data_IF_385359670848
#
_entry.id   IF_385359670848
#
_cell.length_a   1.000
_cell.length_b   1.000
_cell.length_c   1.000
_cell.angle_alpha   90.00
_cell.angle_beta   90.00
_cell.angle_gamma   90.00
#
_symmetry.space_group_name_H-M   'P 1'
#
loop_
_entity.id
_entity.type
_entity.pdbx_description
1 polymer ?
#
# COMPACT_ATOMS: atom_id res chain seq x y z
N UNK A 1 7.89 1.79 5.18
CA UNK A 1 7.87 0.81 3.99
C UNK A 1 7.66 1.47 3.06
N UNK A 2 7.38 1.00 2.23
CA UNK A 2 7.10 1.12 0.37
C UNK A 2 6.41 2.59 0.62
N UNK A 3 5.02 2.83 1.14
CA UNK A 3 4.24 4.25 1.38
C UNK A 3 5.06 5.46 1.58
N UNK A 4 6.49 5.26 2.01
CA UNK A 4 7.39 6.47 2.30
C UNK A 4 8.02 6.83 0.85
N UNK A 5 7.87 6.33 -0.12
CA UNK A 5 8.35 6.45 -1.20
C UNK A 5 7.74 5.84 -2.89
N UNK A 6 6.42 5.44 -2.80
CA UNK A 6 5.70 5.16 -3.79
C UNK A 6 5.09 6.49 -4.42
N UNK A 7 4.47 6.41 -5.55
CA UNK A 7 3.91 7.86 -6.08
C UNK A 7 2.65 8.41 -5.24
N UNK A 8 2.42 7.98 -4.08
CA UNK A 8 1.19 8.37 -3.25
C UNK A 8 -0.11 7.98 -3.94
N UNK A 9 0.13 7.83 -4.74
CA UNK A 9 -1.92 7.32 -5.56
C UNK A 9 -2.64 6.68 -4.46
N UNK A 10 -3.94 7.11 -4.32
CA UNK A 10 -4.99 6.75 -3.82
C UNK A 10 -6.01 6.14 -4.31
N UNK A 11 -5.88 4.65 -4.37
CA UNK A 11 -6.59 3.86 -5.15
C UNK A 11 -7.60 2.30 -4.27
N UNK A 12 -8.66 2.20 -4.29
CA UNK A 12 -9.12 1.12 -3.90
C UNK A 12 -9.40 0.06 -4.65
N UNK A 13 -9.25 -0.16 -5.49
CA UNK A 13 -9.49 -1.74 -6.65
C UNK A 13 -10.89 -1.36 -7.06
N UNK A 14 -11.36 -2.48 -7.52
CA UNK A 14 -12.57 -2.63 -8.16
C UNK A 14 -13.32 -3.62 -6.57
N UNK A 15 -14.81 -3.70 -6.94
CA UNK A 15 -15.04 -4.41 -6.07
C UNK A 15 -15.23 -6.22 -6.69
N UNK A 16 -15.26 -6.19 -7.51
CA UNK A 16 -15.56 -7.64 -8.34
C UNK A 16 -13.78 -8.49 -7.67
N UNK A 17 -12.77 -7.69 -7.50
CA UNK A 17 -11.04 -7.91 -7.42
C UNK A 17 -11.54 -8.52 -5.73
N UNK A 18 -12.02 -8.05 -5.28
CA UNK A 18 -12.30 -8.43 -3.55
C UNK A 18 -13.50 -9.70 -3.26
N UNK A 19 -14.60 -9.61 -4.27
CA UNK A 19 -15.50 -10.74 -4.46
C UNK A 19 -15.12 -11.67 -4.75
N UNK A 20 -14.09 -11.64 -5.58
CA UNK A 20 -13.35 -12.82 -6.04
C UNK A 20 -12.70 -13.48 -4.95
N UNK A 21 -12.07 -12.69 -4.05
CA UNK A 21 -11.00 -13.01 -2.77
C UNK A 21 -11.71 -13.59 -2.17
N UNK A 22 -13.15 -13.25 -2.00
CA UNK A 22 -14.08 -13.92 -1.19
C UNK A 22 -14.32 -15.74 -1.57
N UNK A 23 -14.94 -15.45 -3.12
CA UNK A 23 -15.40 -16.88 -3.76
C UNK A 23 -14.11 -18.00 -4.30
N UNK A 24 -12.46 -17.35 -4.21
CA UNK A 24 -11.42 -18.46 -3.76
C UNK A 24 -11.38 -18.55 -2.35
N UNK A 25 -12.10 -18.94 -1.27
CA UNK A 25 -12.07 -19.37 -0.08
C UNK A 25 -11.38 -18.40 0.72
N UNK A 26 -11.92 -17.33 0.82
CA UNK A 26 -11.24 -15.89 1.66
C UNK A 26 -12.02 -15.22 2.51
N UNK A 27 -13.03 -15.90 3.60
CA UNK A 27 -14.17 -15.26 4.29
C UNK A 27 -14.00 -14.22 4.59
N UNK A 28 -14.99 -13.14 4.72
CA UNK A 28 -14.71 -11.70 5.45
C UNK A 28 -13.79 -10.86 4.07
N UNK A 29 -13.66 -10.88 3.36
CA UNK A 29 -13.11 -10.25 2.02
C UNK A 29 -13.40 -9.42 0.56
N UNK A 30 -15.10 -9.78 0.92
CA UNK A 30 -15.57 -9.39 0.13
C UNK A 30 -15.82 -8.00 0.01
N UNK A 31 -15.68 -7.53 -1.10
CA UNK A 31 -15.72 -5.79 -0.98
C UNK A 31 -17.06 -4.83 -0.10
N UNK A 32 -18.18 -5.31 0.26
CA UNK A 32 -18.87 -5.17 1.57
C UNK A 32 -18.15 -5.19 2.77
N UNK A 33 -17.80 -5.93 3.07
CA UNK A 33 -16.12 -6.56 3.83
C UNK A 33 -15.53 -5.17 4.21
N UNK A 34 -14.97 -5.45 3.26
CA UNK A 34 -13.19 -4.47 2.92
C UNK A 34 -13.46 -3.17 3.29
N UNK A 35 -14.87 -2.36 2.41
CA UNK A 35 -15.44 -1.05 2.03
C UNK A 35 -15.00 -0.37 3.79
N UNK A 36 -15.58 -1.21 5.01
CA UNK A 36 -15.60 -0.46 6.10
C UNK A 36 -14.28 0.16 6.59
N UNK A 37 -13.29 -1.00 5.94
CA UNK A 37 -11.66 -0.38 6.52
C UNK A 37 -11.41 0.57 5.64
N UNK A 38 -11.45 0.88 4.20
CA UNK A 38 -11.28 1.59 3.24
C UNK A 38 -11.72 2.88 4.36
N UNK A 39 -13.35 2.59 4.14
CA UNK A 39 -13.75 4.11 5.03
C UNK A 39 -12.94 4.25 6.44
N UNK A 40 -12.82 3.50 7.43
CA UNK A 40 -11.93 3.65 8.38
C UNK A 40 -10.84 4.36 8.04
N UNK A 41 -10.00 4.14 7.65
CA UNK A 41 -8.44 4.53 7.21
C UNK A 41 -8.39 5.95 6.65
N UNK A 42 -9.30 6.08 5.81
CA UNK A 42 -9.45 7.11 4.85
C UNK A 42 -9.70 8.44 5.78
N UNK A 43 -9.34 9.81 4.85
CA UNK A 43 -9.67 11.09 5.66
C UNK A 43 -10.10 11.87 4.45
N UNK A 44 -10.73 11.99 3.46
CA UNK A 44 -11.27 12.83 2.40
C UNK A 44 -11.24 13.87 2.58
N UNK A 45 -10.80 14.59 1.80
CA UNK A 45 -10.71 16.72 1.98
C UNK A 45 -11.30 17.00 0.44
N UNK A 46 -12.59 17.23 0.69
CA UNK A 46 -12.90 17.63 -0.45
C UNK A 46 -12.48 18.52 -1.17
N UNK A 47 -12.03 18.94 -2.55
CA UNK A 47 -11.83 19.81 -2.74
C UNK A 47 -13.01 20.38 -4.48
N UNK A 48 -13.44 19.46 -4.93
CA UNK A 48 -14.04 19.90 -6.20
C UNK A 48 -15.43 19.55 -6.02
N UNK A 49 -15.67 18.87 -4.55
CA UNK A 49 -17.31 18.95 -4.32
C UNK A 49 -18.24 18.10 -4.84
N UNK A 50 -17.26 17.37 -6.33
CA UNK A 50 -17.91 16.21 -7.03
C UNK A 50 -17.91 15.19 -6.71
N UNK A 51 -16.99 14.83 -5.42
CA UNK A 51 -16.82 13.34 -4.57
C UNK A 51 -17.93 13.12 -3.96
N UNK A 52 -18.45 12.10 -3.31
CA UNK A 52 -19.83 11.64 -2.80
C UNK A 52 -19.40 10.70 -1.68
N UNK A 53 -18.91 9.73 -1.76
CA UNK A 53 -18.75 8.76 -1.08
C UNK A 53 -16.84 8.42 -0.62
N UNK A 54 -16.48 8.84 0.63
CA UNK A 54 -15.58 8.51 1.00
C UNK A 54 -15.24 8.43 2.30
N UNK A 55 -14.68 7.93 2.70
CA UNK A 55 -14.30 7.69 4.12
C UNK A 55 -14.18 9.34 5.17
N UNK A 56 -14.06 9.69 6.36
CA UNK A 56 -14.14 10.86 7.24
C UNK A 56 -13.37 10.13 8.64
N UNK A 57 -12.86 10.80 8.83
CA UNK A 57 -11.72 10.69 10.36
C UNK A 57 -10.83 9.90 10.48
N UNK A 58 -10.77 8.80 9.61
CA UNK A 58 -9.66 7.83 9.55
C UNK A 58 -7.86 9.12 9.45
N UNK A 59 -6.81 8.23 9.89
CA UNK A 59 -5.57 8.91 9.40
C UNK A 59 -5.20 9.07 8.38
N UNK A 60 -4.90 8.47 7.45
CA UNK A 60 -4.57 8.64 6.07
C UNK A 60 -5.71 10.00 5.42
N UNK A 61 -5.05 11.13 4.70
CA UNK A 61 -5.68 11.89 4.02
C UNK A 61 -5.74 10.94 3.26
N UNK A 62 -6.59 11.90 2.02
CA UNK A 62 -7.31 11.49 0.55
C UNK A 62 -7.69 12.68 0.15
N UNK A 63 -6.76 13.40 -0.54
CA UNK A 63 -7.10 14.75 -1.81
C UNK A 63 -6.99 14.39 -2.72
N UNK A 64 -7.58 15.18 -3.67
CA UNK A 64 -7.76 15.47 -4.97
C UNK A 64 -6.26 16.44 -5.31
N UNK A 65 -5.66 15.76 -6.51
CA UNK A 65 -4.57 16.82 -6.71
C UNK A 65 -4.95 18.32 -7.68
N UNK A 66 -4.71 19.47 -7.41
CA UNK A 66 -5.18 20.41 -8.69
C UNK A 66 -4.62 20.15 -9.88
N UNK A 67 -5.58 20.94 -10.56
CA UNK A 67 -5.48 20.44 -11.79
C UNK A 67 -4.48 21.25 -12.64
N UNK A 68 -3.54 20.61 -13.39
CA UNK A 68 -2.54 21.01 -14.10
C UNK A 68 -3.78 22.02 -15.62
N UNK A 69 -3.02 23.11 -16.46
CA UNK A 69 -3.32 22.70 -17.85
C UNK A 69 -3.76 21.53 -18.47
N UNK A 70 -2.43 20.85 -18.35
CA UNK A 70 -2.01 19.22 -18.93
C UNK A 70 -3.42 18.39 -18.82
N UNK A 71 -3.50 18.01 -17.63
CA UNK A 71 -4.12 17.03 -16.56
C UNK A 71 -5.90 17.96 -17.56
N UNK A 72 -6.52 19.13 -17.22
CA UNK A 72 -7.20 19.85 -18.18
C UNK A 72 -7.36 19.37 -19.50
N UNK A 73 -6.33 19.31 -20.30
CA UNK A 73 -6.78 19.34 -21.34
C UNK A 73 -6.84 17.30 -21.69
N UNK A 74 -5.87 16.74 -21.20
CA UNK A 74 -6.43 14.93 -20.87
C UNK A 74 -7.18 14.75 -20.39
N UNK A 75 -8.30 15.06 -19.66
CA UNK A 75 -9.37 15.13 -19.33
C UNK A 75 -10.72 15.46 -20.82
N UNK A 76 -10.49 16.43 -21.34
CA UNK A 76 -11.22 16.83 -22.33
C UNK A 76 -10.73 15.89 -23.08
N UNK A 77 -9.50 15.44 -23.55
CA UNK A 77 -9.39 14.44 -25.18
C UNK A 77 -10.27 13.35 -24.35
N UNK A 78 -10.30 12.94 -23.65
CA UNK A 78 -10.70 11.49 -23.06
C UNK A 78 -12.38 11.72 -22.93
N UNK A 79 -12.86 12.47 -22.46
CA UNK A 79 -14.28 13.30 -22.73
C UNK A 79 -14.91 13.16 -24.27
N UNK A 80 -14.23 13.92 -24.81
CA UNK A 80 -14.03 13.54 -26.44
C UNK A 80 -13.61 12.32 -27.36
N UNK A 81 -13.36 11.21 -26.40
CA UNK A 81 -13.22 10.03 -26.86
C UNK A 81 -14.59 9.32 -26.38
N UNK A 82 -15.15 9.69 -25.41
CA UNK A 82 -16.87 9.19 -24.94
C UNK A 82 -16.23 8.97 -23.46
N UNK A 83 -15.00 8.83 -22.78
CA UNK A 83 -14.95 8.40 -21.71
C UNK A 83 -15.56 9.83 -20.28
N UNK A 84 -16.07 9.14 -19.43
CA UNK A 84 -16.83 9.82 -18.26
C UNK A 84 -15.74 10.20 -17.64
N UNK A 85 -16.09 11.23 -16.51
CA UNK A 85 -15.01 11.78 -15.28
C UNK A 85 -16.02 10.83 -13.67
N UNK A 86 -15.49 9.83 -13.23
CA UNK A 86 -16.11 8.94 -12.52
C UNK A 86 -15.13 8.72 -11.09
N UNK A 87 -15.73 8.79 -10.32
CA UNK A 87 -14.93 8.58 -8.79
C UNK A 87 -14.42 6.47 -9.22
N UNK A 88 -13.29 6.71 -9.43
CA UNK A 88 -13.27 5.02 -9.49
C UNK A 88 -12.94 4.45 -8.61
N UNK A 89 -12.84 5.11 -6.76
CA UNK A 89 -12.85 4.54 -5.75
C UNK A 89 -13.89 4.23 -5.25
N UNK A 90 -14.97 4.19 -5.90
CA UNK A 90 -16.52 3.65 -6.15
C UNK A 90 -16.67 2.20 -6.60
N UNK A 91 -15.55 1.95 -6.71
CA UNK A 91 -15.42 0.35 -7.77
C UNK A 91 -16.07 0.33 -8.67
N UNK A 92 -16.47 1.06 -9.56
CA UNK A 92 -17.22 1.20 -10.97
C UNK A 92 -16.05 1.17 -11.80
N UNK A 93 -16.46 0.01 -12.81
CA UNK A 93 -15.63 -0.08 -14.36
C UNK A 93 -15.69 1.25 -15.06
N UNK A 94 -14.63 1.68 -15.43
CA UNK A 94 -14.46 2.46 -16.92
C UNK A 94 -14.09 3.91 -16.38
N UNK A 95 -14.09 4.83 -16.93
CA UNK A 95 -13.86 6.50 -17.03
C UNK A 95 -12.58 6.57 -16.81
N UNK A 96 -12.18 7.97 -16.16
CA UNK A 96 -10.66 8.93 -16.12
C UNK A 96 -11.59 9.33 -14.82
N UNK A 97 -10.63 9.43 -13.44
CA UNK A 97 -10.70 10.42 -12.53
C UNK A 97 -9.48 11.65 -12.29
N UNK A 98 -9.63 12.77 -12.43
CA UNK A 98 -8.32 13.27 -11.10
C UNK A 98 -8.14 12.59 -10.19
N UNK A 99 -6.25 12.22 -10.65
CA UNK A 99 -5.83 11.19 -9.37
C UNK A 99 -5.70 11.69 -7.98
N UNK A 100 -6.34 11.16 -6.81
CA UNK A 100 -6.45 11.05 -5.71
C UNK A 100 -5.09 10.56 -5.22
N UNK A 101 -4.63 11.15 -3.97
CA UNK A 101 -3.18 10.92 -3.41
C UNK A 101 -3.46 11.10 -2.03
N UNK A 102 -2.61 10.81 -1.24
CA UNK A 102 -1.85 10.64 0.25
C UNK A 102 -1.35 11.95 0.39
N UNK A 103 -1.31 13.14 0.19
CA UNK A 103 -0.63 14.37 0.89
C UNK A 103 -1.29 15.15 1.62
N UNK A 104 -0.57 16.00 2.18
CA UNK A 104 -1.36 17.08 3.37
C UNK A 104 -0.16 18.29 3.68
N UNK A 105 -0.58 19.11 3.15
CA UNK A 105 0.22 20.32 2.60
C UNK A 105 1.23 20.48 1.99
N UNK A 106 1.17 19.67 0.85
CA UNK A 106 2.34 19.43 -0.47
C UNK A 106 3.54 18.16 0.32
N UNK A 107 2.71 17.61 1.62
CA UNK A 107 3.82 16.89 2.20
C UNK A 107 3.15 15.55 1.94
N UNK A 108 4.04 14.37 1.79
CA UNK A 108 3.52 13.20 1.81
C UNK A 108 2.82 12.98 2.88
N UNK A 109 1.95 11.73 3.17
CA UNK A 109 1.84 11.01 4.26
C UNK A 109 1.84 9.60 4.20
N UNK A 110 2.86 8.88 4.51
CA UNK A 110 2.93 7.58 4.99
C UNK A 110 2.78 7.06 6.03
N UNK A 111 2.03 5.50 5.95
CA UNK A 111 1.95 5.08 6.97
C UNK A 111 2.19 4.99 8.48
N UNK A 112 3.44 5.41 8.45
CA UNK A 112 4.36 5.72 9.66
C UNK A 112 3.87 7.16 9.83
N UNK A 113 3.22 7.85 9.02
CA UNK A 113 3.18 9.64 9.33
C UNK A 113 1.76 9.27 9.82
N UNK A 114 1.21 8.73 9.14
CA UNK A 114 -0.62 8.30 9.82
C UNK A 114 -0.50 7.88 10.55
N UNK A 115 -0.26 6.44 10.98
CA UNK A 115 -0.55 5.84 12.16
C UNK A 115 0.28 5.63 13.35
N UNK A 116 1.28 5.79 12.86
CA UNK A 116 2.68 5.64 13.95
C UNK A 116 3.19 7.06 14.82
N UNK A 117 3.57 7.87 13.80
CA UNK A 117 4.03 9.00 14.84
C UNK A 117 2.83 9.54 15.54
N UNK A 118 1.25 9.33 15.42
CA UNK A 118 0.40 9.88 16.81
C UNK A 118 0.77 9.26 17.95
N UNK A 119 0.98 7.86 18.01
CA UNK A 119 0.95 6.77 18.98
C UNK A 119 2.03 6.93 19.29
N UNK A 120 3.68 7.62 19.00
CA UNK A 120 4.76 7.21 19.85
C UNK A 120 4.83 6.84 20.80
N UNK A 121 4.33 7.92 21.90
CA UNK A 121 4.69 8.16 23.56
C UNK A 121 3.49 7.18 24.29
N UNK A 122 3.14 5.91 23.68
CA UNK A 122 2.45 4.95 24.16
C UNK A 122 3.05 4.13 24.79
N UNK A 123 3.22 4.16 26.00
CA UNK A 123 3.76 3.17 26.96
C UNK A 123 3.72 1.63 26.61
N UNK A 124 2.86 1.43 25.65
CA UNK A 124 2.95 -0.57 25.71
C UNK A 124 2.92 -0.66 23.84
N UNK A 125 3.81 0.42 23.08
CA UNK A 125 4.24 0.35 21.69
C UNK A 125 5.77 0.75 22.15
N UNK A 126 6.56 -0.68 21.70
CA UNK A 126 8.14 -0.29 21.32
C UNK A 126 8.35 -0.25 19.87
N UNK A 127 9.03 0.39 19.22
CA UNK A 127 9.74 0.61 18.13
C UNK A 127 11.30 0.46 17.94
N UNK A 128 11.74 -0.63 17.00
CA UNK A 128 12.91 -0.89 17.09
C UNK A 128 13.29 -0.73 15.14
N UNK A 129 13.82 0.49 15.14
CA UNK A 129 14.11 0.83 13.69
C UNK A 129 15.89 -0.02 13.49
N UNK A 130 16.08 0.41 12.50
CA UNK A 130 17.36 -0.68 11.77
C UNK A 130 17.60 -1.99 12.27
N UNK A 131 16.88 -2.93 12.83
CA UNK A 131 16.54 -4.04 12.96
C UNK A 131 16.20 -5.08 12.26
N UNK A 132 16.92 -5.72 11.66
CA UNK A 132 16.40 -6.53 10.08
C UNK A 132 16.35 -8.41 11.14
N UNK A 133 14.88 -8.67 11.13
CA UNK A 133 14.30 -9.41 11.28
C UNK A 133 14.92 -10.53 10.76
N UNK A 134 16.01 -11.89 10.56
CA UNK A 134 16.28 -12.41 9.88
C UNK A 134 15.24 -14.32 9.62
N UNK A 135 14.88 -14.57 11.41
CA UNK A 135 13.62 -15.54 11.07
C UNK A 135 12.90 -15.60 12.70
N UNK A 136 11.80 -15.94 12.23
CA UNK A 136 10.78 -16.20 13.24
C UNK A 136 11.22 -17.74 14.10
N UNK A 137 11.27 -17.52 15.26
CA UNK A 137 11.48 -18.79 16.14
C UNK A 137 10.63 -19.52 16.02
N UNK A 138 10.21 -21.40 16.27
CA UNK A 138 9.42 -21.88 16.48
C UNK A 138 9.54 -23.13 17.26
N UNK A 139 8.27 -22.72 18.43
CA UNK A 139 8.56 -24.29 19.58
C UNK A 139 7.27 -25.09 18.66
N UNK A 140 7.61 -26.34 18.04
CA UNK A 140 6.97 -27.52 17.02
C UNK A 140 6.21 -26.42 16.21
N UNK A 141 4.86 -26.20 16.40
CA UNK A 141 3.94 -25.09 14.89
C UNK A 141 3.78 -24.12 16.16
N UNK A 142 4.21 -23.93 16.95
CA UNK A 142 3.64 -22.10 17.51
C UNK A 142 5.11 -21.62 17.43
N UNK A 143 4.85 -19.98 16.75
CA UNK A 143 6.16 -19.47 16.80
C UNK A 143 6.04 -18.49 18.16
N UNK A 144 7.33 -18.35 18.79
CA UNK A 144 7.67 -18.28 19.90
C UNK A 144 8.28 -16.70 19.77
N UNK A 145 9.05 -16.02 18.94
CA UNK A 145 9.63 -14.96 18.61
C UNK A 145 10.30 -14.67 17.38
N UNK A 146 11.21 -13.97 17.33
CA UNK A 146 12.26 -13.60 15.88
C UNK A 146 13.18 -13.02 16.28
N UNK A 147 14.33 -13.93 15.55
CA UNK A 147 15.97 -13.53 15.92
C UNK A 147 16.00 -12.00 14.44
N UNK A 148 16.27 -11.08 14.92
CA UNK A 148 16.77 -9.80 14.34
C UNK A 148 18.45 -9.48 14.41
N UNK A 149 18.66 -8.89 13.72
CA UNK A 149 19.88 -8.07 13.52
C UNK A 149 19.94 -6.99 13.57
N UNK A 150 21.21 -6.45 14.91
CA UNK A 150 20.92 -4.54 14.94
C UNK A 150 22.99 -4.73 15.22
N UNK A 151 23.18 -3.42 13.98
CA UNK A 151 24.79 -3.36 14.13
C UNK A 151 25.82 -4.85 14.06
N UNK A 152 25.24 -6.05 13.02
CA UNK A 152 25.67 -6.84 13.12
C UNK A 152 25.68 -7.94 13.92
N UNK A 153 25.10 -7.65 15.01
CA UNK A 153 24.62 -9.00 15.89
C UNK A 153 23.14 -9.14 16.31
N UNK A 154 23.37 -10.66 16.43
CA UNK A 154 22.26 -11.43 16.40
C UNK A 154 21.55 -10.99 17.76
N UNK A 155 20.46 -10.38 17.71
CA UNK A 155 19.56 -10.43 19.39
C UNK A 155 17.91 -11.16 18.82
N UNK A 156 17.18 -11.30 20.18
CA UNK A 156 16.05 -12.59 20.19
C UNK A 156 15.03 -12.03 20.96
N UNK A 157 13.82 -11.33 20.35
CA UNK A 157 12.78 -11.27 21.10
C UNK A 157 11.60 -12.33 21.46
N UNK A 158 10.97 -12.35 22.29
CA UNK A 158 9.73 -13.37 22.74
C UNK A 158 8.69 -12.43 22.13
N UNK A 159 7.63 -13.85 21.85
CA UNK A 159 6.64 -12.84 21.63
C UNK A 159 5.43 -14.01 22.44
N UNK A 160 4.66 -13.28 22.98
CA UNK A 160 3.16 -14.01 24.03
C UNK A 160 2.30 -14.55 23.84
N UNK A 161 2.27 -14.39 22.31
CA UNK A 161 1.37 -14.35 21.87
C UNK A 161 0.99 -14.44 20.15
N UNK A 162 1.56 -13.66 19.71
CA UNK A 162 1.44 -13.72 18.25
C UNK A 162 2.49 -12.60 17.43
N UNK A 163 3.32 -13.70 16.66
CA UNK A 163 4.31 -12.77 15.48
C UNK A 163 3.19 -12.60 14.41
N UNK A 164 3.40 -10.96 13.89
CA UNK A 164 2.75 -10.67 12.97
C UNK A 164 3.70 -10.20 11.67
N UNK A 165 3.39 -10.92 10.75
CA UNK A 165 4.92 -10.68 9.51
C UNK A 165 4.56 -9.66 8.87
N UNK A 166 4.99 -8.60 8.52
CA UNK A 166 4.68 -7.70 7.90
C UNK A 166 5.95 -6.71 6.56
N UNK A 167 6.95 -7.58 6.22
CA UNK A 167 8.19 -7.45 5.69
C UNK A 167 7.84 -7.62 4.24
N UNK A 168 6.29 -6.97 3.58
CA UNK A 168 6.12 -7.07 2.43
C UNK A 168 6.19 -8.19 1.38
N UNK A 169 5.71 -8.41 0.20
CA UNK A 169 5.43 -9.08 -0.63
C UNK A 169 7.12 -10.30 -1.52
N UNK A 170 7.88 -9.66 -0.89
CA UNK A 170 9.47 -9.99 -1.02
C UNK A 170 9.96 -11.07 0.32
N UNK A 171 10.48 -9.97 0.96
CA UNK A 171 10.78 -10.27 2.33
C UNK A 171 9.87 -11.32 3.39
N UNK A 172 8.81 -11.36 3.28
CA UNK A 172 7.68 -12.11 4.29
C UNK A 172 8.22 -13.53 3.92
N UNK A 173 7.88 -14.31 2.51
CA UNK A 173 8.29 -15.55 1.61
C UNK A 173 9.46 -15.59 2.26
N UNK A 174 10.32 -14.96 1.91
CA UNK A 174 11.71 -15.36 2.37
C UNK A 174 12.30 -15.73 3.72
N UNK A 175 11.73 -14.80 4.75
CA UNK A 175 11.63 -15.00 6.12
C UNK A 175 10.80 -16.29 6.59
N UNK A 176 9.63 -16.58 5.84
CA UNK A 176 9.02 -17.88 6.19
C UNK A 176 9.95 -18.77 6.19
N UNK A 177 10.30 -18.99 4.69
CA UNK A 177 11.71 -20.04 4.31
C UNK A 177 12.72 -20.45 4.77
N UNK A 178 12.98 -19.17 5.44
CA UNK A 178 14.47 -19.34 6.61
C UNK A 178 14.21 -19.93 7.59
N UNK A 179 12.41 -19.47 8.13
CA UNK A 179 12.21 -20.07 9.14
C UNK A 179 11.28 -21.39 9.10
N UNK A 180 11.83 -22.62 8.24
CA UNK A 180 11.51 -23.49 7.74
C UNK A 180 10.26 -23.74 7.37
N UNK A 181 9.53 -22.56 7.10
CA UNK A 181 8.00 -22.49 6.56
C UNK A 181 7.77 -22.06 4.86
N UNK A 182 7.60 -23.41 4.03
CA UNK A 182 7.89 -23.39 2.69
C UNK A 182 7.83 -24.53 1.77
N UNK A 183 8.09 -24.33 0.58
CA UNK A 183 8.27 -25.71 -0.10
C UNK A 183 9.09 -26.25 0.15
N UNK A 184 9.34 -27.82 0.67
CA UNK A 184 9.95 -28.57 1.80
C UNK A 184 11.33 -29.06 0.66
N UNK A 185 11.15 -29.69 -0.65
CA UNK A 185 12.39 -30.05 -1.48
C UNK A 185 13.33 -28.83 -1.60
N UNK A 186 12.64 -27.56 -1.76
CA UNK A 186 13.41 -25.88 -1.92
C UNK A 186 13.97 -25.76 -0.55
N UNK A 187 13.43 -26.31 0.82
CA UNK A 187 14.05 -25.44 1.96
C UNK A 187 15.19 -26.73 2.23
N UNK A 188 14.94 -28.25 1.84
CA UNK A 188 16.34 -28.83 1.44
C UNK A 188 17.50 -28.64 1.19
N UNK A 189 17.49 -28.17 -0.12
CA UNK A 189 18.40 -27.90 -1.10
C UNK A 189 19.16 -26.85 0.07
N UNK A 190 18.81 -26.13 0.59
CA UNK A 190 19.34 -25.17 1.29
C UNK A 190 19.49 -25.47 3.30
N UNK A 191 19.47 -26.66 3.26
CA UNK A 191 19.94 -27.30 4.57
C UNK A 191 18.77 -27.16 5.85
N UNK A 192 17.56 -26.55 5.33
CA UNK A 192 16.71 -25.73 6.15
C UNK A 192 15.92 -26.77 6.59
N UNK A 193 15.62 -27.01 7.70
CA UNK A 193 14.28 -28.03 8.50
C UNK A 193 13.18 -27.12 8.51
N UNK A 194 12.50 -28.53 7.71
CA UNK A 194 11.15 -28.23 7.27
C UNK A 194 10.29 -28.30 8.55
N UNK A 195 9.68 -27.14 9.11
CA UNK A 195 8.69 -26.76 10.05
C UNK A 195 7.24 -27.35 9.22
N UNK A 196 7.27 -27.03 8.26
CA UNK A 196 6.17 -26.20 7.72
C UNK A 196 6.23 -26.99 5.90
N UNK A 197 5.41 -27.69 5.63
CA UNK A 197 5.51 -27.60 3.81
C UNK A 197 4.05 -27.08 3.06
N UNK A 198 4.70 -25.46 2.83
CA UNK A 198 3.51 -25.17 2.18
C UNK A 198 3.98 -23.97 1.12
N UNK A 199 3.37 -23.61 0.40
CA UNK A 199 3.25 -23.29 -1.22
C UNK A 199 4.03 -21.64 -1.18
N UNK A 200 5.08 -21.08 -0.27
CA UNK A 200 6.09 -20.22 0.41
C UNK A 200 6.51 -19.73 -0.59
N UNK A 201 6.00 -18.54 -1.01
CA UNK A 201 7.07 -17.53 -2.52
C UNK A 201 6.67 -18.03 -3.70
N UNK A 202 5.07 -18.76 -3.71
CA UNK A 202 4.75 -19.11 -5.33
C UNK A 202 3.24 -17.62 -5.46
N UNK A 203 2.93 -17.85 -6.43
CA UNK A 203 1.76 -16.39 -6.95
C UNK A 203 2.29 -15.13 -6.80
N UNK A 204 3.60 -15.01 -7.17
CA UNK A 204 3.91 -13.55 -7.57
C UNK A 204 3.04 -13.20 -8.23
N UNK A 205 2.27 -11.95 -8.26
CA UNK A 205 2.04 -11.13 -9.69
C UNK A 205 2.51 -9.30 -9.30
N UNK A 206 2.93 -8.75 -10.52
CA UNK A 206 2.70 -7.84 -10.92
C UNK A 206 2.41 -7.26 -11.67
N UNK A 207 2.43 -5.94 -11.58
CA UNK A 207 1.81 -4.78 -13.03
C UNK A 207 2.90 -4.59 -14.00
N UNK A 208 2.93 -5.14 -15.25
CA UNK A 208 3.83 -4.73 -16.30
C UNK A 208 3.69 -4.06 -16.67
N UNK A 209 4.95 -2.57 -16.40
CA UNK A 209 4.62 -1.09 -16.99
C UNK A 209 5.27 -0.77 -18.51
N UNK A 210 4.44 -0.21 -18.77
CA UNK A 210 5.37 0.55 -20.42
C UNK A 210 5.25 1.94 -20.52
N UNK A 211 6.31 2.47 -20.35
CA UNK A 211 6.32 3.68 -21.23
C UNK A 211 6.03 4.74 -22.29
N UNK A 212 5.25 5.19 -22.43
CA UNK A 212 5.19 5.96 -24.19
C UNK A 212 5.64 7.96 -24.08
N UNK A 213 6.25 7.76 -24.41
CA UNK A 213 7.16 8.91 -24.32
C UNK A 213 6.72 9.86 -25.68
N UNK A 214 6.44 11.51 -24.94
CA UNK A 214 6.07 12.39 -26.35
C UNK A 214 6.85 13.75 -26.00
N UNK A 215 7.45 14.37 -27.16
CA UNK A 215 7.61 15.48 -27.04
C UNK A 215 6.79 16.38 -27.28
N UNK A 216 6.82 17.43 -26.18
CA UNK A 216 5.55 18.36 -26.34
C UNK A 216 6.28 19.68 -26.93
N UNK A 217 5.55 20.35 -28.51
CA UNK A 217 5.93 21.29 -29.44
C UNK A 217 6.52 22.75 -28.78
N UNK A 218 5.16 23.00 -27.44
CA UNK A 218 5.06 24.17 -27.06
C UNK A 218 4.52 24.08 -25.53
N UNK A 219 5.98 24.17 -24.47
CA UNK A 219 5.73 24.64 -23.26
C UNK A 219 5.81 26.47 -22.80
N UNK A 220 4.75 26.73 -22.12
CA UNK A 220 4.67 27.32 -21.43
C UNK A 220 5.82 27.59 -20.25
N UNK A 221 6.73 28.20 -19.93
CA UNK A 221 7.27 27.73 -18.95
C UNK A 221 6.83 27.47 -17.60
N UNK A 222 6.87 26.51 -16.99
CA UNK A 222 6.07 26.07 -15.64
C UNK A 222 6.20 26.92 -14.60
N UNK A 223 7.45 28.09 -14.77
CA UNK A 223 7.43 29.15 -13.95
C UNK A 223 6.95 30.72 -14.65
N UNK A 224 5.67 30.43 -14.04
CA UNK A 224 4.76 31.53 -13.85
C UNK A 224 5.53 32.53 -12.82
N UNK A 225 6.30 33.54 -13.24
CA UNK A 225 6.66 34.43 -12.78
C UNK A 225 5.78 36.05 -13.07
N UNK A 226 4.81 36.02 -13.77
CA UNK A 226 4.25 37.03 -14.38
C UNK A 226 2.40 36.48 -13.51
N UNK A 227 2.01 36.51 -12.36
CA UNK A 227 0.51 36.54 -12.05
C UNK A 227 0.22 36.62 -10.80
N UNK A 228 1.27 37.58 -10.18
CA UNK A 228 0.94 38.38 -8.64
C UNK A 228 1.11 39.79 -9.15
N UNK A 229 -0.09 40.31 -9.81
CA UNK A 229 -0.15 41.93 -10.11
C UNK A 229 -1.98 42.59 -10.21
N UNK A 230 -2.27 41.97 -8.91
CA UNK A 230 -3.68 43.06 -8.53
C UNK A 230 -3.63 43.02 -7.01
#
# INVERSE_FOLDING_TARGET
GSSSINYMLHMRGLQEDFNRWEREGNPGWSYNHVSSYFKKSENFIPQSGKVKSVGRGGPIPVNENEPTWMTAYLSKALQEMGLQEEDLNLGKKGGFMPVQVNVLNGQRVSASTAFLKPILNRPNLDILTSALVTRIVFEKNTAVGVEFEVEEQSHFVSAHREVILSAGSINSPQILMLSGVGPSQHLQEFGIPVIRDLPVGLQLQDHVGYFAYFQMKNVASSTTEETLVS
#
